data_IF_578040975835
#
_entry.id   IF_578040975835
#
_cell.length_a   1.000
_cell.length_b   1.000
_cell.length_c   1.000
_cell.angle_alpha   90.00
_cell.angle_beta   90.00
_cell.angle_gamma   90.00
#
_symmetry.space_group_name_H-M   'P 1'
#
loop_
_entity.id
_entity.type
_entity.pdbx_description
1 polymer ?
#
# COMPACT_ATOMS: atom_id res chain seq x y z
N UNK A 1 12.73 -43.93 -38.48
CA UNK A 1 11.74 -43.16 -38.08
C UNK A 1 11.52 -41.71 -38.31
N UNK A 2 11.42 -40.71 -39.14
CA UNK A 2 11.84 -39.34 -39.22
C UNK A 2 11.46 -38.62 -38.18
N UNK A 3 12.60 -37.62 -37.85
CA UNK A 3 11.76 -36.72 -36.85
C UNK A 3 11.06 -36.16 -37.62
N UNK A 4 10.03 -35.20 -37.74
CA UNK A 4 8.92 -33.84 -37.83
C UNK A 4 10.08 -32.81 -37.93
N UNK A 5 10.08 -32.13 -39.15
CA UNK A 5 10.29 -31.32 -39.94
C UNK A 5 10.67 -30.19 -38.29
N UNK A 6 11.86 -29.74 -37.40
CA UNK A 6 11.49 -28.60 -36.24
C UNK A 6 10.70 -27.55 -37.16
N UNK A 7 10.58 -27.37 -38.35
CA UNK A 7 9.68 -26.26 -38.35
C UNK A 7 7.92 -26.40 -38.63
N UNK A 8 7.48 -27.65 -39.00
CA UNK A 8 6.39 -27.90 -38.86
C UNK A 8 6.13 -28.06 -37.32
N UNK A 9 6.73 -28.39 -36.30
CA UNK A 9 6.70 -28.51 -34.93
C UNK A 9 6.56 -27.34 -34.52
N UNK A 10 7.38 -26.09 -34.54
CA UNK A 10 7.58 -24.97 -34.41
C UNK A 10 5.70 -23.77 -34.54
N UNK A 11 5.70 -23.88 -36.20
CA UNK A 11 4.24 -24.23 -36.57
C UNK A 11 3.11 -24.19 -35.89
N UNK A 12 3.19 -25.24 -35.20
CA UNK A 12 1.92 -25.81 -34.30
C UNK A 12 2.03 -25.02 -32.88
N UNK A 13 2.92 -24.36 -32.71
CA UNK A 13 3.28 -23.95 -31.58
C UNK A 13 3.99 -24.65 -30.31
N UNK A 14 4.88 -25.47 -31.03
CA UNK A 14 5.45 -26.04 -29.66
C UNK A 14 6.95 -25.29 -29.59
N UNK A 15 6.95 -25.29 -27.83
CA UNK A 15 7.41 -24.05 -27.67
C UNK A 15 9.37 -24.69 -27.78
N UNK A 16 9.71 -25.30 -27.64
CA UNK A 16 10.93 -26.51 -27.88
C UNK A 16 11.20 -26.58 -29.21
N UNK A 17 10.45 -26.55 -29.95
CA UNK A 17 10.32 -26.07 -31.49
C UNK A 17 11.15 -25.01 -32.00
N UNK A 18 10.10 -23.99 -31.21
CA UNK A 18 10.42 -22.67 -31.35
C UNK A 18 11.94 -22.60 -31.27
N UNK A 19 11.77 -22.30 -29.83
CA UNK A 19 13.49 -22.34 -29.27
C UNK A 19 14.52 -23.05 -30.38
N UNK A 20 14.61 -23.77 -30.52
CA UNK A 20 15.86 -24.64 -31.55
C UNK A 20 15.70 -23.93 -32.70
N UNK A 21 14.25 -23.71 -33.40
CA UNK A 21 14.88 -22.48 -34.73
C UNK A 21 15.31 -21.11 -34.50
N UNK A 22 14.51 -20.54 -33.32
CA UNK A 22 15.42 -18.99 -32.85
C UNK A 22 16.93 -19.35 -33.11
N UNK A 23 17.56 -20.61 -32.16
CA UNK A 23 18.64 -20.49 -31.60
C UNK A 23 19.25 -21.08 -32.89
N UNK A 24 19.26 -21.63 -33.91
CA UNK A 24 19.86 -21.94 -34.82
C UNK A 24 20.28 -20.55 -36.20
N UNK A 25 19.70 -19.33 -35.91
CA UNK A 25 20.19 -17.82 -35.94
C UNK A 25 20.99 -17.32 -35.04
N UNK A 26 20.95 -17.85 -33.29
CA UNK A 26 21.03 -16.93 -32.43
C UNK A 26 22.52 -17.24 -32.00
N UNK A 27 22.68 -18.91 -31.87
CA UNK A 27 24.32 -19.41 -31.40
C UNK A 27 25.38 -18.80 -32.17
N UNK A 28 25.62 -18.64 -33.53
CA UNK A 28 26.43 -18.13 -34.00
C UNK A 28 27.04 -16.95 -33.58
N UNK A 29 26.13 -16.11 -32.61
CA UNK A 29 26.39 -14.83 -32.47
C UNK A 29 26.38 -14.65 -30.82
N UNK A 30 26.55 -15.53 -30.46
CA UNK A 30 26.95 -15.94 -28.84
C UNK A 30 25.57 -15.81 -27.92
N UNK A 31 24.65 -15.92 -28.55
CA UNK A 31 23.39 -15.12 -27.99
C UNK A 31 22.13 -16.97 -27.87
N UNK A 32 21.60 -16.84 -26.62
CA UNK A 32 20.81 -17.93 -26.29
C UNK A 32 19.61 -17.94 -26.24
N UNK A 33 18.49 -18.42 -26.82
CA UNK A 33 17.12 -18.43 -26.11
C UNK A 33 16.35 -18.87 -26.01
N UNK A 34 15.49 -18.79 -24.86
CA UNK A 34 14.75 -19.46 -24.32
C UNK A 34 13.60 -19.28 -23.98
N UNK A 35 12.20 -20.10 -24.77
CA UNK A 35 10.77 -19.61 -25.41
C UNK A 35 9.46 -20.08 -24.29
N UNK A 36 8.87 -19.31 -23.86
CA UNK A 36 7.69 -19.99 -23.41
C UNK A 36 6.39 -19.25 -23.83
N UNK A 37 5.52 -20.88 -24.49
CA UNK A 37 4.26 -19.90 -25.16
C UNK A 37 3.29 -20.32 -23.95
N UNK A 38 2.46 -19.24 -23.72
CA UNK A 38 1.02 -19.10 -22.60
C UNK A 38 0.23 -18.35 -23.14
N UNK A 39 -1.13 -18.94 -22.95
CA UNK A 39 -2.61 -17.86 -23.29
C UNK A 39 -2.05 -16.77 -24.58
N UNK A 40 -1.93 -17.54 -25.80
CA UNK A 40 -1.47 -17.12 -27.17
C UNK A 40 -0.49 -15.98 -26.79
N UNK A 41 0.49 -15.61 -25.98
CA UNK A 41 1.49 -15.22 -26.01
C UNK A 41 3.09 -15.72 -25.50
N UNK A 42 3.76 -15.26 -26.79
CA UNK A 42 4.88 -16.06 -26.92
C UNK A 42 6.26 -15.04 -26.04
N UNK A 43 6.63 -15.74 -25.20
CA UNK A 43 7.59 -15.15 -24.71
C UNK A 43 9.38 -15.52 -24.67
N UNK A 44 9.88 -14.87 -24.95
CA UNK A 44 11.43 -14.95 -25.77
C UNK A 44 12.56 -14.55 -25.00
N UNK A 45 13.23 -15.01 -23.80
CA UNK A 45 14.30 -14.27 -23.16
C UNK A 45 15.51 -14.82 -23.96
N UNK A 46 16.78 -13.76 -24.36
CA UNK A 46 17.80 -13.92 -25.32
C UNK A 46 18.72 -13.81 -23.70
N UNK A 47 19.74 -14.59 -23.69
CA UNK A 47 20.72 -14.96 -22.98
C UNK A 47 22.10 -14.36 -23.16
N UNK A 48 22.70 -13.62 -23.31
CA UNK A 48 24.25 -13.11 -23.80
C UNK A 48 25.38 -12.85 -22.65
N UNK A 49 26.60 -12.71 -23.38
CA UNK A 49 27.81 -12.08 -22.03
C UNK A 49 27.92 -10.54 -22.28
N UNK A 50 27.06 -9.76 -23.18
CA UNK A 50 27.55 -8.90 -23.43
C UNK A 50 26.24 -8.36 -23.51
N UNK A 51 26.21 -6.60 -23.58
CA UNK A 51 24.65 -6.08 -24.18
C UNK A 51 24.79 -6.31 -25.42
N UNK A 52 23.21 -6.42 -25.32
CA UNK A 52 22.94 -6.58 -27.11
C UNK A 52 22.14 -5.22 -27.43
N UNK A 53 22.14 -5.03 -28.40
CA UNK A 53 21.39 -4.00 -29.22
C UNK A 53 19.82 -4.35 -29.95
N UNK A 54 19.20 -3.42 -28.71
CA UNK A 54 17.69 -3.51 -29.08
C UNK A 54 17.27 -3.73 -30.25
N UNK A 55 17.40 -2.39 -31.21
CA UNK A 55 16.84 -2.50 -31.95
C UNK A 55 17.19 -3.98 -33.52
N UNK A 56 18.38 -3.94 -33.15
CA UNK A 56 18.97 -5.11 -34.59
C UNK A 56 18.63 -6.53 -33.96
N UNK A 57 17.96 -6.85 -32.22
CA UNK A 57 17.55 -7.75 -32.29
C UNK A 57 15.95 -8.25 -32.28
N UNK A 58 15.43 -7.13 -32.13
CA UNK A 58 13.96 -6.94 -32.67
C UNK A 58 13.50 -7.11 -33.62
N UNK A 59 14.42 -6.79 -34.57
CA UNK A 59 14.16 -6.91 -35.76
C UNK A 59 14.31 -8.42 -36.37
N UNK A 60 15.30 -8.48 -35.90
CA UNK A 60 15.69 -10.27 -35.95
C UNK A 60 14.84 -11.01 -36.05
N UNK A 61 14.35 -11.19 -34.06
CA UNK A 61 13.58 -11.68 -33.78
C UNK A 61 11.95 -11.38 -34.58
N UNK A 62 11.52 -10.57 -35.32
CA UNK A 62 10.31 -10.35 -35.68
C UNK A 62 10.34 -10.95 -37.19
N UNK A 63 11.49 -10.84 -37.96
CA UNK A 63 11.64 -11.69 -38.88
C UNK A 63 11.70 -12.99 -39.25
N UNK A 64 11.85 -13.95 -37.51
CA UNK A 64 12.19 -14.93 -37.36
C UNK A 64 10.67 -15.60 -36.79
N UNK A 65 10.32 -14.72 -36.26
CA UNK A 65 8.57 -14.99 -36.14
C UNK A 65 7.74 -15.17 -37.31
N UNK A 66 7.64 -14.36 -37.53
CA UNK A 66 6.97 -13.69 -39.32
C UNK A 66 7.51 -14.77 -40.28
N UNK A 67 8.24 -15.46 -39.76
CA UNK A 67 8.57 -16.41 -41.30
C UNK A 67 8.01 -18.00 -40.84
N UNK A 68 7.55 -18.03 -39.21
CA UNK A 68 7.14 -19.24 -38.92
C UNK A 68 5.65 -19.11 -38.88
N UNK A 69 5.28 -18.06 -38.76
CA UNK A 69 3.32 -17.65 -39.52
C UNK A 69 2.98 -18.29 -38.20
N UNK A 70 3.08 -17.94 -37.37
CA UNK A 70 1.97 -18.79 -36.18
C UNK A 70 0.32 -18.26 -35.67
N UNK A 71 -0.20 -18.25 -36.51
CA UNK A 71 -1.68 -17.81 -36.22
C UNK A 71 -2.30 -18.22 -34.99
N UNK A 72 -1.67 -18.64 -33.98
CA UNK A 72 -2.80 -18.66 -32.73
C UNK A 72 -1.34 -17.78 -31.55
N UNK A 73 -0.79 -17.02 -32.11
CA UNK A 73 0.17 -16.10 -31.50
C UNK A 73 -0.81 -14.51 -31.48
N UNK A 74 -0.91 -13.80 -30.04
CA UNK A 74 -1.76 -12.24 -30.57
C UNK A 74 -0.68 -10.97 -30.62
N UNK A 75 0.52 -12.24 -29.46
CA UNK A 75 1.62 -11.15 -29.11
C UNK A 75 2.50 -11.93 -28.86
N UNK A 76 4.02 -11.18 -29.09
CA UNK A 76 5.50 -11.65 -28.27
C UNK A 76 6.08 -10.66 -27.63
N UNK A 77 6.60 -10.91 -26.54
CA UNK A 77 7.39 -10.70 -25.44
C UNK A 77 8.70 -10.73 -25.79
N UNK A 78 9.63 -9.69 -26.21
CA UNK A 78 10.86 -10.60 -25.72
C UNK A 78 11.82 -9.40 -24.97
N UNK A 79 12.72 -10.59 -23.77
CA UNK A 79 13.61 -9.86 -22.92
C UNK A 79 14.78 -10.15 -23.38
N UNK A 80 15.96 -9.46 -23.18
CA UNK A 80 17.27 -9.50 -22.62
C UNK A 80 17.92 -9.44 -21.48
N UNK A 81 18.76 -11.15 -21.26
CA UNK A 81 19.43 -10.82 -20.03
C UNK A 81 20.73 -10.76 -20.14
N UNK A 82 21.91 -10.55 -19.52
CA UNK A 82 23.53 -10.69 -19.09
C UNK A 82 23.59 -11.92 -18.21
N UNK A 83 24.13 -12.16 -19.31
CA UNK A 83 24.86 -13.87 -18.01
C UNK A 83 25.24 -13.55 -16.47
N UNK A 84 25.91 -12.46 -16.34
CA UNK A 84 26.30 -11.95 -15.31
C UNK A 84 24.88 -11.42 -14.17
N UNK A 85 23.73 -11.12 -15.03
CA UNK A 85 22.40 -9.86 -14.44
C UNK A 85 21.47 -11.33 -14.04
N UNK A 86 21.01 -11.04 -13.09
CA UNK A 86 19.53 -11.38 -12.35
C UNK A 86 18.32 -11.55 -12.83
N UNK A 87 18.31 -10.27 -13.53
CA UNK A 87 17.23 -9.78 -14.18
C UNK A 87 17.33 -9.08 -15.68
N UNK A 88 16.17 -8.91 -16.32
CA UNK A 88 16.25 -8.54 -17.77
C UNK A 88 16.71 -6.94 -17.96
N UNK A 89 17.68 -6.63 -19.22
CA UNK A 89 18.35 -5.46 -19.34
C UNK A 89 17.39 -4.57 -20.08
N UNK A 90 16.54 -5.59 -20.65
CA UNK A 90 15.34 -4.52 -21.56
C UNK A 90 14.34 -5.24 -21.72
N UNK A 91 13.45 -5.03 -21.79
CA UNK A 91 12.36 -5.87 -22.62
C UNK A 91 11.20 -4.92 -24.08
N UNK A 92 10.64 -5.59 -25.22
CA UNK A 92 9.83 -5.40 -26.06
C UNK A 92 8.66 -6.44 -26.53
N UNK A 93 7.45 -6.07 -27.09
CA UNK A 93 6.34 -6.40 -27.75
C UNK A 93 6.04 -5.60 -28.68
N UNK A 94 5.71 -6.99 -29.56
CA UNK A 94 5.45 -6.37 -30.90
C UNK A 94 3.96 -7.52 -30.64
N UNK A 95 3.16 -7.05 -32.20
CA UNK A 95 1.95 -8.05 -32.94
C UNK A 95 2.57 -8.59 -34.40
N UNK A 96 2.71 -10.29 -34.49
CA UNK A 96 3.33 -10.89 -35.35
C UNK A 96 2.75 -10.50 -36.89
N UNK A 97 3.15 -10.38 -37.52
CA UNK A 97 2.14 -9.81 -38.93
C UNK A 97 1.89 -11.43 -39.86
N UNK A 98 0.64 -11.89 -40.12
CA UNK A 98 0.30 -13.12 -40.68
C UNK A 98 0.45 -12.99 -42.23
N UNK A 99 1.14 -13.39 -43.08
CA UNK A 99 1.22 -13.87 -44.37
C UNK A 99 -0.18 -14.12 -45.22
N UNK A 100 -0.73 -13.69 -45.49
CA UNK A 100 -2.05 -14.07 -46.15
C UNK A 100 -1.78 -14.36 -48.19
N UNK A 101 -1.24 -15.41 -48.05
CA UNK A 101 -0.75 -16.13 -49.50
C UNK A 101 -2.72 -16.11 -49.99
N UNK A 102 -3.12 -15.22 -51.17
CA UNK A 102 -4.04 -15.38 -51.76
C UNK A 102 -3.94 -16.31 -52.57
N UNK A 103 -4.66 -17.39 -53.56
CA UNK A 103 -4.86 -18.12 -54.44
C UNK A 103 -6.34 -18.23 -54.46
N UNK A 104 -7.00 -18.31 -55.74
CA UNK A 104 -8.27 -18.68 -56.17
C UNK A 104 -9.51 -18.92 -55.59
N UNK A 105 -10.45 -18.26 -56.17
CA UNK A 105 -11.63 -18.39 -56.67
C UNK A 105 -12.87 -19.55 -56.31
N UNK A 106 -13.76 -19.00 -56.91
CA UNK A 106 -14.78 -20.22 -56.71
C UNK A 106 -16.40 -20.12 -56.19
N UNK A 107 -17.25 -19.48 -56.86
CA UNK A 107 -19.13 -19.62 -56.35
C UNK A 107 -19.92 -19.92 -55.15
N UNK A 108 -20.53 -19.18 -55.45
CA UNK A 108 -21.94 -19.70 -54.81
C UNK A 108 -22.60 -20.75 -54.99
N UNK A 109 -23.67 -21.09 -54.67
CA UNK A 109 -25.02 -20.81 -53.88
C UNK A 109 -25.71 -20.49 -53.35
N UNK A 110 -26.82 -19.98 -53.39
CA UNK A 110 -28.54 -20.27 -52.91
C UNK A 110 -28.61 -20.03 -51.19
N UNK A 111 -29.19 -19.28 -50.43
CA UNK A 111 -30.72 -19.30 -49.78
C UNK A 111 -31.19 -17.93 -49.21
N UNK A 112 -32.50 -17.59 -49.76
CA UNK A 112 -33.34 -16.55 -49.96
C UNK A 112 -33.82 -15.85 -48.43
N UNK A 113 -33.60 -14.56 -48.45
CA UNK A 113 -34.38 -13.56 -47.56
C UNK A 113 -35.32 -13.92 -46.85
N UNK A 114 -34.91 -12.85 -45.11
CA UNK A 114 -36.00 -11.49 -45.08
C UNK A 114 -35.55 -10.69 -45.15
N UNK A 115 -36.42 -9.67 -45.40
CA UNK A 115 -37.40 -8.57 -45.17
C UNK A 115 -36.41 -7.42 -44.33
N UNK A 116 -36.56 -5.83 -45.05
CA UNK A 116 -36.60 -5.00 -45.04
C UNK A 116 -35.67 -4.28 -43.36
N UNK A 117 -35.17 -3.71 -42.99
CA UNK A 117 -33.96 -2.83 -42.65
C UNK A 117 -33.45 -2.29 -43.42
N UNK A 118 -33.31 -1.20 -44.26
CA UNK A 118 -33.02 -0.49 -44.63
C UNK A 118 -31.80 0.15 -43.82
N UNK A 119 -30.70 -0.82 -43.78
CA UNK A 119 -29.19 -0.68 -42.85
C UNK A 119 -28.45 0.31 -44.10
N UNK A 120 -29.20 1.50 -43.77
CA UNK A 120 -28.50 3.14 -44.41
C UNK A 120 -26.95 3.26 -44.41
N UNK A 121 -25.83 2.21 -45.39
CA UNK A 121 -24.74 2.12 -45.46
C UNK A 121 -23.91 3.59 -44.78
N UNK A 122 -24.08 3.57 -43.73
CA UNK A 122 -23.30 4.89 -43.26
C UNK A 122 -22.11 4.92 -43.57
N UNK A 123 -21.68 5.07 -45.19
CA UNK A 123 -20.14 5.58 -45.87
C UNK A 123 -19.66 6.58 -44.64
N UNK A 124 -18.80 6.80 -44.21
CA UNK A 124 -18.09 7.55 -43.86
C UNK A 124 -17.05 8.50 -44.94
N UNK A 125 -17.79 9.53 -45.08
CA UNK A 125 -16.90 10.16 -45.90
C UNK A 125 -15.65 10.06 -45.21
N UNK A 126 -14.35 10.24 -45.94
CA UNK A 126 -13.41 9.93 -45.09
C UNK A 126 -13.02 11.67 -45.28
N UNK A 127 -13.61 12.03 -43.97
CA UNK A 127 -13.76 13.74 -43.78
C UNK A 127 -12.16 13.66 -43.38
N UNK A 128 -11.58 15.18 -44.28
CA UNK A 128 -10.19 14.88 -43.77
C UNK A 128 -10.14 15.17 -42.24
N UNK A 129 -9.09 14.38 -41.51
CA UNK A 129 -8.96 14.98 -39.98
C UNK A 129 -9.10 15.89 -39.39
N UNK A 130 -7.93 16.79 -40.52
CA UNK A 130 -7.75 18.24 -39.90
C UNK A 130 -9.05 18.91 -40.15
N UNK A 131 -9.86 18.92 -41.25
CA UNK A 131 -11.26 19.06 -41.47
C UNK A 131 -12.25 19.26 -40.40
N UNK A 132 -12.25 17.87 -39.68
CA UNK A 132 -13.15 17.26 -38.88
C UNK A 132 -12.30 18.14 -37.92
N UNK A 133 -11.19 18.33 -37.10
CA UNK A 133 -10.35 18.75 -35.81
C UNK A 133 -10.32 20.28 -36.05
N UNK A 134 -10.99 20.97 -37.11
CA UNK A 134 -11.32 22.39 -37.04
C UNK A 134 -12.35 22.57 -36.95
N UNK A 135 -13.41 21.54 -37.14
CA UNK A 135 -14.97 21.93 -36.50
C UNK A 135 -15.27 21.96 -35.28
N UNK A 136 -14.17 21.41 -34.36
CA UNK A 136 -14.08 20.64 -33.54
C UNK A 136 -14.05 21.41 -31.98
N UNK A 137 -15.33 21.70 -31.32
CA UNK A 137 -15.55 22.41 -29.90
C UNK A 137 -14.72 21.83 -28.91
N UNK A 138 -13.71 22.41 -28.86
CA UNK A 138 -12.48 21.28 -27.15
C UNK A 138 -13.34 21.96 -26.23
N UNK A 139 -13.77 23.00 -26.01
CA UNK A 139 -14.66 23.23 -24.88
C UNK A 139 -15.65 22.07 -24.78
N UNK A 140 -16.40 21.49 -25.60
CA UNK A 140 -17.36 20.76 -25.28
C UNK A 140 -16.45 18.90 -24.52
N UNK A 141 -15.68 18.67 -24.87
CA UNK A 141 -15.03 17.72 -25.11
C UNK A 141 -13.55 18.04 -24.07
N UNK A 142 -13.44 18.86 -23.60
CA UNK A 142 -12.21 19.22 -22.60
C UNK A 142 -11.90 20.15 -21.90
N UNK A 143 -12.62 20.09 -20.39
CA UNK A 143 -13.16 21.22 -19.78
C UNK A 143 -11.79 21.81 -19.12
N UNK A 144 -11.24 22.65 -19.86
CA UNK A 144 -10.32 23.10 -19.43
C UNK A 144 -10.77 24.82 -18.51
N UNK A 145 -11.62 24.94 -18.43
CA UNK A 145 -12.63 26.35 -18.13
C UNK A 145 -12.33 25.87 -16.46
N UNK A 146 -12.95 24.69 -15.97
CA UNK A 146 -12.90 24.56 -15.25
C UNK A 146 -12.03 23.55 -14.33
N UNK A 147 -11.27 23.57 -15.25
CA UNK A 147 -9.48 22.54 -14.41
C UNK A 147 -9.31 23.82 -13.99
N UNK A 148 -9.40 25.15 -14.54
CA UNK A 148 -8.27 26.41 -13.72
C UNK A 148 -9.73 26.94 -13.14
N UNK A 149 -11.27 27.00 -13.06
CA UNK A 149 -11.37 27.45 -12.06
C UNK A 149 -11.66 27.43 -10.59
N UNK A 150 -11.74 28.30 -9.50
CA UNK A 150 -11.19 28.57 -8.64
C UNK A 150 -12.54 27.28 -7.61
N UNK A 151 -13.29 27.32 -8.02
CA UNK A 151 -15.00 26.44 -7.84
C UNK A 151 -14.08 25.17 -7.18
N UNK A 152 -13.50 24.52 -8.53
CA UNK A 152 -13.24 23.00 -8.49
C UNK A 152 -12.12 23.00 -7.42
N UNK A 153 -11.09 23.59 -7.30
CA UNK A 153 -10.37 23.52 -6.10
C UNK A 153 -11.01 24.10 -4.84
N UNK A 154 -12.47 24.30 -4.65
CA UNK A 154 -12.98 24.32 -3.48
C UNK A 154 -13.14 23.28 -2.87
N UNK A 155 -13.85 22.72 -3.90
CA UNK A 155 -14.19 20.84 -3.65
C UNK A 155 -12.90 20.29 -2.63
N UNK A 156 -13.24 19.63 -1.21
CA UNK A 156 -12.24 19.21 -0.07
C UNK A 156 -12.04 17.38 -1.12
N UNK A 157 -13.03 17.19 -1.97
CA UNK A 157 -12.56 15.87 -2.90
C UNK A 157 -11.51 16.06 -3.25
N UNK A 158 -11.66 17.37 -4.47
CA UNK A 158 -10.41 17.18 -5.54
C UNK A 158 -9.32 17.79 -5.08
N UNK A 159 -9.54 18.75 -3.51
CA UNK A 159 -7.50 19.03 -2.27
C UNK A 159 -7.41 17.22 -2.35
N UNK A 160 -8.48 16.85 -1.74
CA UNK A 160 -7.87 15.27 -1.50
C UNK A 160 -7.02 14.64 -2.25
N UNK A 161 -7.58 14.65 -3.40
CA UNK A 161 -7.31 13.60 -4.76
C UNK A 161 -5.86 13.99 -5.21
N UNK A 162 -5.74 15.82 -5.05
CA UNK A 162 -4.22 16.41 -5.31
C UNK A 162 -3.49 15.95 -4.54
N UNK A 163 -3.87 16.01 -3.47
CA UNK A 163 -3.20 15.72 -1.84
C UNK A 163 -2.54 14.52 -2.54
N UNK A 164 -3.44 13.34 -2.39
CA UNK A 164 -3.27 11.91 -2.71
C UNK A 164 -2.26 11.73 -4.02
N UNK A 165 -2.76 12.32 -5.08
CA UNK A 165 -1.61 11.70 -6.13
C UNK A 165 -0.51 12.58 -6.57
N UNK A 166 -0.55 14.10 -6.25
CA UNK A 166 0.67 15.10 -6.24
C UNK A 166 1.59 14.74 -5.05
N UNK A 167 1.10 14.74 -4.13
CA UNK A 167 2.41 14.77 -2.85
C UNK A 167 3.57 13.81 -2.98
N UNK A 168 3.13 12.72 -3.22
CA UNK A 168 4.67 11.48 -3.42
C UNK A 168 5.14 11.97 -5.06
N UNK A 169 4.78 12.64 -5.84
CA UNK A 169 5.55 13.53 -6.79
C UNK A 169 6.52 14.44 -6.25
N UNK A 170 5.92 15.45 -5.95
CA UNK A 170 6.63 16.34 -5.00
C UNK A 170 7.43 16.23 -3.70
N UNK A 171 7.35 15.08 -3.07
CA UNK A 171 8.63 14.35 -1.99
C UNK A 171 9.65 13.66 -3.30
N UNK A 172 9.24 13.27 -4.33
CA UNK A 172 10.35 12.49 -5.23
C UNK A 172 11.46 13.85 -5.88
N UNK A 173 10.58 14.79 -6.24
CA UNK A 173 11.43 16.14 -7.12
C UNK A 173 12.22 16.32 -5.79
N UNK A 174 11.89 16.39 -4.38
CA UNK A 174 13.13 16.97 -3.56
C UNK A 174 13.47 15.86 -2.99
N UNK A 175 13.68 14.46 -2.95
CA UNK A 175 14.22 13.61 -2.33
C UNK A 175 15.88 14.11 -2.72
N UNK A 176 16.22 14.13 -4.01
CA UNK A 176 17.65 14.33 -4.39
C UNK A 176 18.47 15.21 -3.54
N UNK A 177 17.67 16.33 -2.83
CA UNK A 177 18.30 17.39 -2.05
C UNK A 177 18.25 17.03 -1.05
N UNK A 178 17.28 15.91 -0.09
CA UNK A 178 17.14 15.44 0.84
C UNK A 178 17.68 14.65 1.58
N UNK A 179 17.85 14.35 2.89
CA UNK A 179 18.42 13.27 3.42
C UNK A 179 17.35 11.91 3.94
N UNK A 180 18.16 11.12 4.11
CA UNK A 180 17.20 9.80 3.60
C UNK A 180 15.92 10.01 5.26
N UNK A 181 16.53 10.58 6.58
CA UNK A 181 15.77 11.06 7.56
C UNK A 181 14.58 11.79 7.02
N UNK A 182 14.71 13.13 6.37
CA UNK A 182 14.14 13.86 5.77
C UNK A 182 12.94 13.46 4.73
N UNK A 183 13.65 12.58 3.80
CA UNK A 183 12.63 11.79 3.09
C UNK A 183 11.18 10.71 4.15
N UNK A 184 12.04 10.34 5.08
CA UNK A 184 11.18 9.10 6.22
C UNK A 184 9.94 10.02 6.95
N UNK A 185 10.57 11.03 7.21
CA UNK A 185 9.20 12.17 7.86
C UNK A 185 8.22 12.84 6.86
N UNK A 186 9.01 12.90 5.77
CA UNK A 186 7.64 13.60 4.78
C UNK A 186 6.77 12.48 4.34
N UNK A 187 7.29 11.33 4.47
CA UNK A 187 6.59 9.98 4.11
C UNK A 187 5.21 9.81 5.12
N UNK A 188 6.44 9.86 6.46
CA UNK A 188 5.57 9.46 7.93
C UNK A 188 4.05 10.55 7.92
N UNK A 189 4.57 11.82 7.61
CA UNK A 189 3.68 12.83 7.82
C UNK A 189 2.42 12.77 6.78
N UNK A 190 2.72 12.42 5.57
CA UNK A 190 1.73 11.57 4.58
C UNK A 190 0.88 10.91 5.03
N UNK A 191 1.42 9.50 5.19
CA UNK A 191 0.29 8.58 5.50
C UNK A 191 -0.27 8.70 6.89
N UNK A 192 0.32 9.21 7.61
CA UNK A 192 -0.50 9.88 9.22
C UNK A 192 -1.28 10.82 8.70
N UNK A 193 -1.45 11.67 7.51
CA UNK A 193 -2.55 12.81 7.41
C UNK A 193 -3.36 11.90 6.59
N UNK A 194 -3.13 10.74 5.82
CA UNK A 194 -4.07 9.99 5.35
C UNK A 194 -4.57 9.36 6.25
N UNK A 195 -4.19 8.35 7.35
CA UNK A 195 -5.18 7.82 8.29
C UNK A 195 -5.62 8.40 9.39
N UNK A 196 -5.07 9.90 9.31
CA UNK A 196 -6.16 10.96 10.61
C UNK A 196 -7.26 11.28 9.67
N UNK A 197 -7.77 11.18 8.26
CA UNK A 197 -8.38 11.59 7.55
C UNK A 197 -9.62 10.46 7.50
N UNK A 198 -9.08 8.97 7.53
CA UNK A 198 -10.19 7.92 7.28
C UNK A 198 -10.14 7.92 8.51
N UNK A 199 -9.74 7.95 10.01
CA UNK A 199 -9.94 7.94 11.08
C UNK A 199 -11.11 9.04 11.77
N UNK A 200 -11.22 10.18 11.27
CA UNK A 200 -11.88 11.39 11.77
C UNK A 200 -13.46 10.30 11.23
N UNK A 201 -13.50 10.05 9.94
CA UNK A 201 -14.82 9.75 9.25
C UNK A 201 -15.31 8.43 9.74
N UNK A 202 -14.36 7.99 10.37
CA UNK A 202 -14.76 6.27 10.46
C UNK A 202 -15.15 6.98 12.43
N UNK A 203 -14.36 7.24 13.21
CA UNK A 203 -15.09 7.51 14.51
C UNK A 203 -15.51 8.47 14.63
N UNK A 204 -16.02 9.30 13.60
CA UNK A 204 -16.84 10.83 13.71
C UNK A 204 -16.49 11.34 15.09
N UNK A 205 -15.80 11.74 15.79
CA UNK A 205 -15.67 12.50 17.19
C UNK A 205 -17.00 13.74 17.22
N UNK A 206 -17.44 13.62 18.50
CA UNK A 206 -17.96 14.94 18.86
C UNK A 206 -17.89 15.84 18.65
N UNK A 207 -17.24 16.16 19.54
CA UNK A 207 -16.30 17.64 19.22
C UNK A 207 -14.72 17.69 18.62
N UNK A 208 -14.61 18.10 17.47
CA UNK A 208 -13.45 18.64 16.88
C UNK A 208 -12.74 19.98 16.63
N UNK A 209 -11.31 19.67 16.89
CA UNK A 209 -10.45 20.89 17.34
C UNK A 209 -9.46 20.51 16.47
N UNK A 210 -8.87 21.36 15.44
CA UNK A 210 -7.44 20.72 15.17
C UNK A 210 -6.55 21.89 15.76
N UNK A 211 -6.62 22.58 16.36
CA UNK A 211 -5.58 22.62 17.48
C UNK A 211 -5.30 21.53 18.28
N UNK A 212 -6.15 21.07 18.74
CA UNK A 212 -5.96 19.68 19.94
C UNK A 212 -5.41 18.37 19.06
N UNK A 213 -5.92 18.78 17.92
CA UNK A 213 -5.27 17.30 17.13
C UNK A 213 -3.45 17.67 16.80
N UNK A 214 -3.17 18.46 16.90
CA UNK A 214 -2.45 18.88 16.39
C UNK A 214 -1.47 18.92 17.32
N UNK A 215 -1.49 19.94 18.50
CA UNK A 215 -1.42 19.44 19.95
C UNK A 215 -0.73 17.85 20.24
N UNK A 216 -1.73 16.91 20.09
CA UNK A 216 -1.33 15.65 20.70
C UNK A 216 -0.68 15.08 19.61
N UNK A 217 -0.59 15.14 18.41
CA UNK A 217 0.60 14.74 17.35
C UNK A 217 1.97 15.05 18.02
N UNK A 218 2.05 16.40 17.74
CA UNK A 218 3.51 17.24 18.21
C UNK A 218 3.77 16.73 19.12
N UNK A 219 2.94 16.55 21.13
CA UNK A 219 3.32 16.22 21.77
C UNK A 219 4.19 14.56 22.14
N UNK A 220 3.46 13.81 21.08
CA UNK A 220 3.75 12.61 21.57
C UNK A 220 5.47 12.62 20.58
N UNK A 221 5.43 12.89 19.96
CA UNK A 221 6.63 13.45 18.54
C UNK A 221 7.40 13.85 19.31
N UNK A 222 7.32 14.96 19.47
CA UNK A 222 8.58 15.60 20.24
C UNK A 222 9.00 15.97 21.82
N UNK A 223 7.86 15.82 22.74
CA UNK A 223 7.91 15.23 23.91
C UNK A 223 8.09 13.82 24.18
N UNK A 224 6.97 13.44 24.13
CA UNK A 224 6.36 12.06 24.40
C UNK A 224 7.86 10.83 24.29
N UNK A 225 8.15 10.68 22.94
CA UNK A 225 9.07 9.59 22.08
C UNK A 225 10.44 10.20 22.82
N UNK A 226 10.61 11.31 23.14
CA UNK A 226 12.22 11.55 24.22
C UNK A 226 11.98 11.25 25.54
N UNK A 227 10.95 11.63 26.43
CA UNK A 227 10.67 10.76 27.40
C UNK A 227 10.80 9.33 27.69
N UNK A 228 9.97 9.02 26.79
CA UNK A 228 9.64 7.34 27.03
C UNK A 228 11.42 6.95 26.29
N UNK A 229 12.27 7.54 25.50
CA UNK A 229 13.73 6.87 25.45
C UNK A 229 14.50 6.99 26.64
N UNK A 230 14.32 8.17 27.83
CA UNK A 230 14.75 8.07 29.04
C UNK A 230 14.13 7.30 29.77
N UNK A 231 12.95 6.72 29.91
CA UNK A 231 12.43 6.06 30.67
C UNK A 231 12.75 4.09 30.36
N UNK A 232 13.04 4.32 29.17
CA UNK A 232 13.85 2.99 28.75
C UNK A 232 15.13 2.39 29.27
N UNK A 233 15.97 3.93 29.35
CA UNK A 233 17.27 3.56 30.16
C UNK A 233 16.94 2.91 31.73
N UNK A 234 16.06 3.50 32.58
CA UNK A 234 16.09 3.09 33.96
C UNK A 234 15.11 1.68 34.38
N UNK A 235 15.73 0.90 35.69
CA UNK A 235 14.93 -0.26 35.92
C UNK A 235 13.65 0.36 36.45
N UNK A 236 12.52 -0.72 36.06
CA UNK A 236 13.02 -1.95 35.53
C UNK A 236 13.00 -2.32 34.25
N UNK A 237 12.66 -1.52 33.48
CA UNK A 237 12.35 -1.15 31.85
C UNK A 237 13.50 -1.59 30.73
N UNK A 238 15.09 -1.01 31.60
CA UNK A 238 16.20 -1.52 30.97
C UNK A 238 16.05 -2.75 31.12
N UNK A 239 15.92 -3.58 31.91
CA UNK A 239 15.50 -5.33 31.90
C UNK A 239 14.84 -5.69 31.66
N UNK A 240 13.71 -4.90 31.35
CA UNK A 240 12.50 -5.59 30.54
C UNK A 240 12.88 -5.63 28.62
N UNK A 241 13.78 -4.22 28.43
CA UNK A 241 13.86 -4.58 27.21
C UNK A 241 15.49 -5.05 26.48
N UNK A 242 15.80 -5.41 27.97
CA UNK A 242 17.37 -6.55 27.81
C UNK A 242 16.51 -7.84 27.34
N UNK A 243 15.51 -8.66 27.93
CA UNK A 243 14.53 -9.85 27.29
C UNK A 243 13.79 -9.52 26.45
N UNK A 244 14.06 -8.54 25.22
CA UNK A 244 13.77 -8.48 24.14
C UNK A 244 14.70 -9.74 23.00
N UNK A 245 16.10 -9.57 23.00
CA UNK A 245 16.95 -10.53 22.76
C UNK A 245 16.66 -12.19 23.44
N UNK A 246 15.83 -12.28 24.15
CA UNK A 246 16.12 -13.79 25.17
C UNK A 246 14.72 -14.59 23.93
N UNK A 247 14.62 -15.90 24.79
CA UNK A 247 13.39 -17.22 24.12
C UNK A 247 11.97 -16.06 23.90
N UNK A 248 11.38 -17.17 23.17
CA UNK A 248 9.61 -16.52 23.53
C UNK A 248 8.83 -15.60 24.16
N UNK A 249 9.42 -16.47 25.03
CA UNK A 249 8.56 -15.92 26.43
C UNK A 249 8.89 -14.76 27.37
N UNK A 250 10.61 -14.77 26.96
CA UNK A 250 10.97 -13.68 27.53
C UNK A 250 10.68 -12.60 26.70
N UNK A 251 10.78 -12.56 25.60
CA UNK A 251 10.27 -11.71 24.64
C UNK A 251 8.91 -11.01 24.86
N UNK A 252 7.95 -12.01 24.87
CA UNK A 252 6.59 -11.58 24.79
C UNK A 252 6.69 -10.61 26.07
N UNK A 253 7.70 -11.13 27.39
CA UNK A 253 7.05 -10.60 28.46
C UNK A 253 7.65 -9.07 28.09
N UNK A 254 8.82 -8.85 27.40
CA UNK A 254 9.61 -7.65 27.54
C UNK A 254 8.89 -6.52 25.93
N UNK A 255 7.99 -7.08 25.37
CA UNK A 255 7.32 -6.67 24.26
C UNK A 255 5.78 -6.10 25.31
N UNK A 256 5.10 -6.87 26.14
CA UNK A 256 4.58 -6.62 26.83
C UNK A 256 4.79 -5.57 28.04
N UNK A 257 5.31 -5.88 28.64
CA UNK A 257 5.45 -4.94 29.99
C UNK A 257 6.81 -3.76 29.61
N UNK A 258 8.11 -4.15 28.81
CA UNK A 258 8.70 -3.18 28.65
C UNK A 258 8.05 -1.90 27.45
N UNK A 259 7.86 -2.74 26.69
CA UNK A 259 7.41 -1.82 24.80
C UNK A 259 5.88 -1.31 25.41
N UNK A 260 5.46 -2.49 25.25
CA UNK A 260 3.90 -2.24 24.99
C UNK A 260 3.34 -1.42 26.41
N UNK A 261 3.50 -1.09 27.14
CA UNK A 261 2.87 -0.61 28.50
C UNK A 261 4.07 0.69 28.37
N UNK A 262 5.14 1.10 28.21
CA UNK A 262 5.50 2.64 28.47
C UNK A 262 5.09 3.24 26.53
N UNK A 263 4.93 2.35 25.82
CA UNK A 263 4.59 3.06 24.04
C UNK A 263 3.05 3.76 24.61
N UNK A 264 2.37 2.92 24.63
CA UNK A 264 0.92 2.90 25.39
C UNK A 264 0.69 4.09 26.28
N UNK A 265 1.21 4.17 27.46
CA UNK A 265 1.12 5.29 28.11
C UNK A 265 1.87 6.75 27.92
N UNK A 266 2.99 6.59 26.49
CA UNK A 266 3.29 7.40 25.96
C UNK A 266 2.42 8.17 25.09
N UNK A 267 1.58 7.13 24.19
CA UNK A 267 0.91 8.16 23.54
C UNK A 267 -0.65 8.38 24.47
N UNK A 268 -0.50 8.06 25.48
CA UNK A 268 -1.89 8.24 26.08
C UNK A 268 -1.96 9.33 26.80
N UNK A 269 -0.76 9.91 27.20
CA UNK A 269 0.49 11.18 28.20
C UNK A 269 -0.10 12.55 27.23
N UNK A 270 -0.56 12.99 26.11
CA UNK A 270 -0.96 14.09 25.83
C UNK A 270 -2.34 14.34 25.45
N UNK A 271 -3.17 13.06 25.85
CA UNK A 271 -4.62 12.93 25.84
C UNK A 271 -5.04 13.25 27.13
N UNK A 272 -4.22 12.40 28.00
CA UNK A 272 -4.93 12.47 29.46
C UNK A 272 -4.36 14.62 30.00
N UNK A 273 -2.84 14.63 30.03
CA UNK A 273 -3.01 16.18 30.29
C UNK A 273 -3.97 17.26 29.61
N UNK A 274 -3.85 17.15 28.22
CA UNK A 274 -4.46 18.37 27.79
C UNK A 274 -6.01 18.51 27.25
N UNK A 275 -6.49 17.42 27.56
CA UNK A 275 -7.91 16.89 27.29
C UNK A 275 -8.35 16.49 28.70
N UNK A 276 -7.80 15.61 28.93
CA UNK A 276 -8.66 14.27 29.85
C UNK A 276 -8.48 15.43 30.96
N UNK A 277 -7.81 15.79 32.04
CA UNK A 277 -7.26 16.58 33.24
C UNK A 277 -7.67 18.11 33.03
N UNK A 278 -8.04 18.36 31.43
CA UNK A 278 -8.93 20.19 32.15
C UNK A 278 -9.86 19.74 31.41
N UNK A 279 -10.34 18.63 31.56
CA UNK A 279 -11.81 18.03 31.42
C UNK A 279 -12.97 18.38 30.01
N UNK A 280 -11.92 18.81 29.06
CA UNK A 280 -12.55 19.07 28.04
C UNK A 280 -13.00 17.87 26.92
N UNK A 281 -12.39 16.79 27.96
CA UNK A 281 -13.73 15.42 27.19
C UNK A 281 -14.65 15.01 27.51
N UNK A 282 -15.90 15.05 26.71
CA UNK A 282 -17.22 14.82 27.67
C UNK A 282 -17.76 13.13 27.29
N UNK A 283 -17.25 12.92 26.07
CA UNK A 283 -16.98 11.19 25.41
C UNK A 283 -16.24 10.21 24.71
N UNK A 284 -16.52 8.96 25.04
CA UNK A 284 -15.41 8.14 24.39
C UNK A 284 -14.81 8.39 23.21
N UNK A 285 -15.60 8.63 22.25
CA UNK A 285 -15.46 8.76 21.01
C UNK A 285 -14.49 9.96 20.66
N UNK A 286 -14.49 11.11 21.32
CA UNK A 286 -13.86 12.14 20.88
C UNK A 286 -12.31 11.88 21.70
N UNK A 287 -12.50 11.30 22.62
CA UNK A 287 -10.95 10.83 23.44
C UNK A 287 -10.57 9.62 22.30
N UNK A 288 -10.89 8.72 22.59
CA UNK A 288 -10.87 7.41 21.06
C UNK A 288 -10.20 8.25 19.87
N UNK A 289 -10.64 9.07 19.42
CA UNK A 289 -10.32 10.33 18.21
C UNK A 289 -8.53 11.30 18.20
N UNK A 290 -8.72 11.66 19.63
CA UNK A 290 -7.38 12.19 20.23
C UNK A 290 -6.21 11.42 20.76
N UNK A 291 -6.96 10.08 21.24
CA UNK A 291 -5.49 8.93 21.24
C UNK A 291 -5.38 8.11 19.46
N UNK A 292 -6.17 8.33 18.76
CA UNK A 292 -5.92 8.11 17.36
C UNK A 292 -4.74 8.79 16.64
N UNK A 293 -5.02 10.12 17.04
CA UNK A 293 -3.83 11.28 16.54
C UNK A 293 -2.21 11.11 17.29
N UNK A 294 -2.82 11.00 18.62
CA UNK A 294 -1.51 10.70 19.23
C UNK A 294 -0.52 9.66 18.83
N UNK A 295 -1.25 8.32 18.45
CA UNK A 295 -0.58 7.37 18.17
C UNK A 295 -0.19 7.45 16.54
N UNK A 296 -0.44 8.04 15.34
CA UNK A 296 -0.36 8.95 14.68
C UNK A 296 1.04 9.71 14.69
N UNK A 297 1.53 10.41 15.32
CA UNK A 297 2.48 11.20 15.89
C UNK A 297 3.59 10.11 16.17
N UNK A 298 3.05 9.31 17.26
CA UNK A 298 4.31 8.33 17.44
C UNK A 298 4.61 7.23 16.24
N UNK A 299 3.88 7.42 15.07
CA UNK A 299 4.19 6.06 14.13
C UNK A 299 5.11 7.21 12.69
N UNK A 300 4.95 8.47 12.67
CA UNK A 300 5.81 9.09 12.43
C UNK A 300 7.03 9.01 12.35
N UNK A 301 7.01 9.48 13.87
CA UNK A 301 8.67 9.40 14.31
C UNK A 301 9.36 7.83 14.12
N UNK A 302 8.81 7.03 14.91
CA UNK A 302 9.44 5.37 15.12
C UNK A 302 9.06 4.66 13.34
N UNK A 303 8.70 5.18 12.51
CA UNK A 303 8.96 4.89 11.31
C UNK A 303 9.85 5.66 10.74
N UNK A 304 10.31 7.28 10.26
CA UNK A 304 11.30 7.07 10.15
C UNK A 304 12.57 6.83 10.67
N UNK A 305 13.26 6.51 12.10
CA UNK A 305 13.85 5.94 12.97
C UNK A 305 14.17 4.32 12.24
N UNK A 306 13.18 3.73 12.34
CA UNK A 306 13.31 2.19 11.30
C UNK A 306 13.39 2.89 9.72
N UNK A 307 13.43 3.26 9.17
CA UNK A 307 13.55 3.29 7.96
C UNK A 307 15.31 3.35 7.59
N UNK A 308 15.59 4.46 8.45
CA UNK A 308 16.92 4.62 8.57
C UNK A 308 17.92 3.22 9.23
N UNK A 309 17.49 2.55 10.39
CA UNK A 309 18.16 0.94 10.29
C UNK A 309 17.68 -0.11 9.28
N UNK A 310 16.35 0.13 8.62
CA UNK A 310 16.41 -0.94 7.37
C UNK A 310 17.19 -0.21 6.55
N UNK A 311 17.50 1.17 5.90
CA UNK A 311 18.58 1.31 5.23
C UNK A 311 20.20 1.31 4.96
N UNK A 312 20.42 1.31 6.29
CA UNK A 312 21.95 0.32 6.61
C UNK A 312 21.69 -0.80 6.66
N UNK A 313 20.93 -1.63 7.03
CA UNK A 313 20.74 -3.19 6.99
C UNK A 313 20.95 -3.44 5.33
N UNK A 314 20.63 -2.85 4.36
CA UNK A 314 20.32 -3.12 2.86
C UNK A 314 21.92 -2.99 3.05
N UNK A 315 22.51 -1.74 2.99
CA UNK A 315 23.71 -1.57 2.47
C UNK A 315 24.68 -2.37 3.18
N UNK A 316 24.76 -2.55 4.11
CA UNK A 316 25.40 -4.09 5.17
C UNK A 316 25.22 -5.29 4.38
N UNK A 317 24.70 -5.73 3.73
CA UNK A 317 24.04 -7.24 2.97
C UNK A 317 22.94 -7.50 4.00
N UNK A 318 22.63 -7.26 5.29
CA UNK A 318 21.92 -7.67 6.37
C UNK A 318 20.39 -7.54 5.76
N UNK A 319 20.24 -7.32 4.90
CA UNK A 319 18.39 -6.92 4.43
C UNK A 319 18.54 -6.90 3.10
N UNK A 320 17.77 -7.80 2.45
CA UNK A 320 17.52 -8.50 1.00
C UNK A 320 16.76 -6.95 0.14
N UNK A 321 16.76 -6.69 -0.79
CA UNK A 321 15.89 -5.12 -1.47
C UNK A 321 14.35 -5.39 -1.43
N UNK A 322 14.39 -6.87 -1.69
CA UNK A 322 12.86 -6.85 -1.30
C UNK A 322 12.02 -7.01 0.02
N UNK A 323 12.55 -7.40 0.69
CA UNK A 323 12.72 -7.04 2.59
C UNK A 323 12.75 -5.38 3.20
N UNK A 324 13.71 -4.98 2.68
CA UNK A 324 13.09 -3.39 2.35
C UNK A 324 12.25 -2.78 1.42
N UNK A 325 11.90 -2.96 1.01
CA UNK A 325 10.99 -2.62 0.26
C UNK A 325 9.72 -2.48 0.91
N UNK A 326 9.37 -4.28 1.42
CA UNK A 326 8.23 -4.41 1.93
C UNK A 326 8.37 -4.04 3.44
N UNK A 327 9.93 -3.58 4.21
CA UNK A 327 9.40 -3.44 5.51
C UNK A 327 8.94 -1.95 5.45
N UNK A 328 9.57 -0.87 4.77
CA UNK A 328 9.07 0.34 4.81
C UNK A 328 7.76 0.07 4.45
N UNK A 329 7.02 -0.17 3.38
CA UNK A 329 5.60 -0.63 3.06
C UNK A 329 4.43 -0.70 4.30
N UNK A 330 4.96 -1.11 5.23
CA UNK A 330 4.46 -1.83 6.36
C UNK A 330 5.09 -1.03 7.79
N UNK A 331 6.07 -0.41 7.71
CA UNK A 331 6.13 0.85 8.38
C UNK A 331 5.51 2.10 8.06
N UNK A 332 5.25 2.47 7.04
CA UNK A 332 4.43 3.82 6.58
C UNK A 332 3.13 3.81 6.26
N UNK A 333 2.83 2.42 5.58
CA UNK A 333 0.99 2.11 5.21
C UNK A 333 0.30 1.26 6.36
N UNK A 334 0.67 0.17 7.29
CA UNK A 334 -0.02 -0.48 7.74
C UNK A 334 0.41 0.03 9.13
N UNK A 335 1.58 0.07 9.74
CA UNK A 335 1.79 0.02 11.02
C UNK A 335 1.71 1.77 11.82
N UNK A 336 1.67 2.58 11.11
CA UNK A 336 0.39 3.96 11.69
C UNK A 336 -0.89 3.60 12.09
N UNK A 337 -1.67 2.74 11.00
CA UNK A 337 -3.14 2.59 11.52
C UNK A 337 -3.28 1.61 12.45
N UNK A 338 -2.03 0.61 13.05
CA UNK A 338 -2.00 0.08 14.15
C UNK A 338 -1.84 0.84 15.78
N UNK A 339 -0.84 1.75 15.43
CA UNK A 339 -0.49 2.52 16.31
C UNK A 339 -1.64 3.70 16.32
N UNK A 340 -2.30 4.27 15.83
CA UNK A 340 -3.39 4.64 15.99
C UNK A 340 -4.80 3.94 16.59
N UNK A 341 -4.72 2.78 16.25
CA UNK A 341 -5.79 2.28 16.80
C UNK A 341 -5.86 1.74 18.17
N UNK A 342 -4.52 1.73 18.50
CA UNK A 342 -3.76 1.10 19.63
C UNK A 342 -4.44 2.39 20.74
N UNK A 343 -3.74 3.26 20.54
CA UNK A 343 -3.71 4.75 21.62
C UNK A 343 -4.93 5.07 21.26
N UNK A 344 -6.08 4.97 20.11
CA UNK A 344 -7.41 5.25 20.21
C UNK A 344 -8.14 4.24 21.13
N UNK A 345 -7.84 3.11 21.14
CA UNK A 345 -8.70 2.08 22.13
C UNK A 345 -8.17 2.56 23.83
N UNK A 346 -6.87 3.16 23.61
CA UNK A 346 -6.50 3.58 25.29
C UNK A 346 -7.68 5.23 25.66
N UNK A 347 -7.64 6.03 24.46
CA UNK A 347 -8.36 7.34 24.52
C UNK A 347 -9.48 6.85 24.62
N UNK A 348 -10.24 6.39 24.09
CA UNK A 348 -11.90 5.26 24.38
C UNK A 348 -12.18 5.56 25.82
N UNK A 349 -11.11 3.91 26.68
CA UNK A 349 -11.50 4.06 27.89
C UNK A 349 -11.31 4.99 28.47
N UNK A 350 -9.94 6.35 28.66
CA UNK A 350 -9.72 7.54 28.85
C UNK A 350 -11.49 8.15 28.65
N UNK A 351 -12.26 8.15 28.17
CA UNK A 351 -13.43 8.84 27.72
C UNK A 351 -14.24 8.46 28.51
N UNK A 352 -14.28 6.56 28.63
CA UNK A 352 -15.28 6.25 29.75
C UNK A 352 -15.05 6.40 31.15
N UNK A 353 -13.46 6.85 31.31
CA UNK A 353 -12.70 6.96 32.71
C UNK A 353 -13.54 8.29 33.22
N UNK A 354 -14.10 9.02 32.10
CA UNK A 354 -14.47 10.75 32.63
C UNK A 354 -16.18 10.50 33.17
N UNK A 355 -16.57 9.50 32.69
CA UNK A 355 -17.75 9.46 32.62
C UNK A 355 -18.15 8.60 33.83
N UNK A 356 -17.05 7.75 34.35
CA UNK A 356 -17.41 6.71 35.34
C UNK A 356 -16.18 7.26 36.61
N UNK A 357 -16.50 8.19 37.58
CA UNK A 357 -15.44 8.86 38.51
C UNK A 357 -15.25 7.18 39.20
N UNK A 358 -16.23 6.72 39.90
CA UNK A 358 -16.02 5.97 40.67
C UNK A 358 -15.02 4.47 40.22
N UNK A 359 -15.04 4.32 39.21
CA UNK A 359 -14.34 3.20 38.57
C UNK A 359 -13.04 4.11 37.26
N UNK A 360 -12.99 4.79 37.55
CA UNK A 360 -12.02 5.81 36.97
C UNK A 360 -10.56 4.96 36.86
N UNK A 361 -10.03 4.40 37.96
CA UNK A 361 -8.45 3.82 37.79
C UNK A 361 -8.74 2.74 36.97
N UNK A 362 -9.76 1.80 37.26
CA UNK A 362 -9.64 0.49 36.76
C UNK A 362 -9.68 0.26 35.15
N UNK A 363 -10.94 1.17 34.81
CA UNK A 363 -11.31 2.50 33.12
C UNK A 363 -9.45 1.92 32.64
N UNK A 364 -9.02 3.36 33.14
CA UNK A 364 -7.66 3.68 32.57
C UNK A 364 -6.97 2.13 32.80
N UNK A 365 -6.43 1.59 33.56
CA UNK A 365 -5.54 -0.33 33.62
C UNK A 365 -6.44 -0.91 32.36
N UNK A 366 -7.52 -1.18 32.36
CA UNK A 366 -7.76 -1.83 31.53
C UNK A 366 -7.63 -1.21 30.05
N UNK A 367 -7.33 -0.37 29.64
CA UNK A 367 -7.29 0.18 28.68
C UNK A 367 -6.46 -0.12 28.00
N UNK A 368 -5.38 0.51 29.09
CA UNK A 368 -3.65 0.25 28.76
C UNK A 368 -3.30 -0.59 28.58
N UNK A 369 -3.98 -2.41 29.67
CA UNK A 369 -3.44 -3.29 29.52
C UNK A 369 -3.78 -4.31 28.15
N UNK A 370 -5.42 -3.79 27.97
CA UNK A 370 -5.75 -4.45 26.77
C UNK A 370 -4.88 -3.97 25.31
N UNK A 371 -3.99 -2.80 24.97
CA UNK A 371 -3.16 -2.24 24.12
C UNK A 371 -2.16 -2.28 24.26
N UNK A 372 -1.46 -2.45 25.36
CA UNK A 372 0.14 -3.22 25.78
C UNK A 372 0.17 -4.61 25.29
N UNK A 373 -0.95 -5.36 25.28
CA UNK A 373 -1.02 -7.03 25.35
C UNK A 373 -0.81 -6.91 23.97
N UNK A 374 -1.62 -6.26 23.11
CA UNK A 374 -2.22 -6.78 21.90
C UNK A 374 -0.41 -5.97 21.12
N UNK A 375 -0.11 -4.86 21.31
CA UNK A 375 1.38 -4.26 21.05
C UNK A 375 2.11 -5.61 21.10
N UNK A 376 2.65 -5.77 22.10
CA UNK A 376 3.29 -6.76 22.47
C UNK A 376 3.58 -8.18 21.65
N UNK A 377 2.25 -8.84 21.72
CA UNK A 377 1.76 -9.91 21.06
C UNK A 377 2.28 -9.64 19.51
N UNK A 378 1.48 -8.35 18.82
CA UNK A 378 2.20 -8.00 17.24
C UNK A 378 3.63 -8.21 17.55
N UNK A 379 4.62 -7.23 18.30
CA UNK A 379 6.05 -7.06 18.43
C UNK A 379 6.17 -8.47 18.43
N UNK A 380 6.23 -9.41 19.35
CA UNK A 380 6.67 -10.96 19.11
C UNK A 380 6.41 -11.71 18.39
N UNK A 381 5.78 -11.68 17.42
CA UNK A 381 5.04 -12.38 16.45
C UNK A 381 5.52 -11.84 15.09
N UNK A 382 6.00 -10.80 15.02
CA UNK A 382 6.17 -9.96 13.78
C UNK A 382 7.17 -10.22 12.64
N UNK A 383 6.38 -10.58 11.53
CA UNK A 383 7.00 -11.50 10.18
C UNK A 383 6.11 -12.91 9.79
N UNK A 384 5.27 -13.26 11.28
CA UNK A 384 4.80 -14.47 10.63
C UNK A 384 2.98 -13.88 10.72
N UNK A 385 2.19 -15.03 10.35
CA UNK A 385 0.92 -15.24 10.16
C UNK A 385 0.30 -15.24 11.79
N UNK A 386 0.84 -15.33 12.79
CA UNK A 386 -0.09 -14.97 14.30
C UNK A 386 -0.13 -12.92 13.55
N UNK A 387 1.13 -12.27 13.72
CA UNK A 387 0.68 -10.69 13.66
C UNK A 387 -0.10 -10.29 13.04
N UNK A 388 -0.60 -11.18 11.27
CA UNK A 388 -1.55 -10.75 10.45
C UNK A 388 -2.98 -10.73 11.47
N UNK A 389 -3.32 -12.34 12.04
CA UNK A 389 -4.07 -12.20 13.00
C UNK A 389 -4.49 -11.30 13.55
N UNK A 390 -3.24 -10.82 14.75
CA UNK A 390 -3.80 -9.61 15.96
C UNK A 390 -3.89 -8.50 15.03
N UNK A 391 -3.48 -8.18 14.16
CA UNK A 391 -3.65 -6.56 13.40
C UNK A 391 -4.92 -6.67 13.47
N UNK A 392 -5.71 -7.98 12.62
CA UNK A 392 -7.31 -7.59 11.96
C UNK A 392 -8.33 -7.87 13.37
N UNK A 393 -7.28 -8.41 14.35
CA UNK A 393 -8.25 -8.42 15.48
C UNK A 393 -8.56 -7.22 15.84
N UNK A 394 -7.61 -6.31 15.92
CA UNK A 394 -7.15 -5.28 16.75
C UNK A 394 -7.99 -4.51 15.70
N UNK A 395 -8.00 -4.25 15.02
CA UNK A 395 -8.91 -3.41 13.77
C UNK A 395 -10.47 -3.74 14.22
N UNK A 396 -11.11 -5.12 14.25
CA UNK A 396 -12.47 -5.74 14.41
C UNK A 396 -12.58 -5.31 15.68
N UNK A 397 -11.75 -5.39 16.59
CA UNK A 397 -11.50 -4.56 18.57
C UNK A 397 -11.91 -3.43 18.44
N UNK A 398 -11.61 -2.53 17.76
CA UNK A 398 -11.68 -1.11 17.73
C UNK A 398 -12.89 -0.92 17.13
N UNK A 399 -13.19 -1.38 15.93
CA UNK A 399 -14.49 -0.96 15.37
C UNK A 399 -16.01 -1.42 16.14
N UNK A 400 -16.06 -2.95 16.91
CA UNK A 400 -16.33 -3.14 17.98
C UNK A 400 -16.68 -2.01 18.71
N UNK A 401 -15.54 -1.59 19.04
CA UNK A 401 -15.82 -0.49 20.59
C UNK A 401 -16.67 0.99 19.78
N UNK A 402 -16.02 1.47 18.69
CA UNK A 402 -17.07 2.56 18.68
C UNK A 402 -18.52 1.92 17.88
N UNK A 403 -18.77 0.92 17.21
CA UNK A 403 -20.49 0.80 16.83
C UNK A 403 -21.30 0.60 18.13
N UNK A 404 -20.27 -0.12 19.46
CA UNK A 404 -20.88 -0.22 20.61
C UNK A 404 -21.23 0.53 21.60
N UNK A 405 -20.40 2.17 20.91
CA UNK A 405 -20.50 3.21 22.15
C UNK A 405 -21.53 3.79 23.12
N UNK A 406 -22.61 3.92 22.13
CA UNK A 406 -23.66 4.47 22.71
C UNK A 406 -24.11 3.74 23.94
N UNK A 407 -24.34 1.74 23.72
CA UNK A 407 -24.60 0.69 24.81
C UNK A 407 -23.73 0.95 25.87
N UNK A 408 -22.60 1.08 25.37
CA UNK A 408 -21.25 0.85 26.78
C UNK A 408 -21.73 2.10 27.46
N UNK A 409 -21.54 2.91 26.95
CA UNK A 409 -21.90 4.78 27.63
C UNK A 409 -22.97 4.38 28.55
N UNK A 410 -24.32 3.96 28.36
CA UNK A 410 -25.33 3.56 29.09
C UNK A 410 -25.58 2.72 29.75
N UNK A 411 -24.87 1.61 30.01
CA UNK A 411 -24.67 0.37 30.47
C UNK A 411 -23.66 1.20 31.61
N UNK A 412 -22.41 2.09 31.77
CA UNK A 412 -21.92 2.43 32.04
C UNK A 412 -22.03 3.47 32.99
N UNK A 413 -23.11 4.42 32.60
CA UNK A 413 -23.92 5.40 33.58
C UNK A 413 -24.53 4.66 34.43
N UNK A 414 -25.48 3.59 34.24
CA UNK A 414 -26.39 2.56 34.87
C UNK A 414 -25.56 2.29 35.92
N UNK A 415 -24.40 1.84 36.11
CA UNK A 415 -23.80 1.21 36.74
C UNK A 415 -23.14 1.94 37.63
N UNK A 416 -22.33 3.32 37.04
CA UNK A 416 -22.14 4.67 38.27
C UNK A 416 -23.25 4.76 39.02
N UNK A 417 -24.14 4.79 38.96
CA UNK A 417 -25.48 5.29 39.30
C UNK A 417 -25.95 4.37 40.43
N UNK A 418 -25.60 2.78 40.28
CA UNK A 418 -26.17 1.89 40.91
C UNK A 418 -25.21 2.22 42.24
N UNK A 419 -23.89 2.34 41.40
CA UNK A 419 -22.41 2.60 42.75
C UNK A 419 -22.50 3.52 44.14
N UNK A 420 -23.35 4.61 43.33
CA UNK A 420 -23.52 5.62 44.09
C UNK A 420 -24.88 5.12 45.02
N UNK A 421 -25.79 4.44 44.59
CA UNK A 421 -27.01 4.40 45.69
C UNK A 421 -26.69 2.98 46.38
N UNK A 422 -25.33 2.25 46.55
CA UNK A 422 -24.98 1.32 47.61
C UNK A 422 -24.19 2.60 48.71
N UNK A 423 -23.85 3.02 47.98
CA UNK A 423 -22.40 4.05 49.00
C UNK A 423 -23.15 5.05 49.47
N UNK A 424 -24.53 5.43 49.54
CA UNK A 424 -25.12 6.55 49.75
C UNK A 424 -26.18 6.33 51.07
N UNK A 425 -26.35 4.43 51.41
CA UNK A 425 -26.67 4.30 52.49
C UNK A 425 -25.40 3.72 53.25
#
# INVERSE_FOLDING_TARGET
MTQPDVFQLAQRGDSAAIARWLNRSLQPRGVSAKVLLRDNCLKILLISSRPLDQTAFVQLIQRQINLLGLSAVKLVKVYSQETSASVPTWFCEFVPVAQRHSQTAVSSPDVPSPTTGAIVKYKPEAADFWQTLRTFQLDSVFPYRDVFSRELYRSNMVRLLLFLGVFPLLVNLLAEQASLAQVAWLIGIYYACIWGIVLYYLIRPVEFSWRNTLQCVLFTTFIGIPLLLLFQRVPPFNTLYHALSGGILFRLVGFIFGVGVLEEICKALPVYLLLVRPQKIKDPLTAAFYGAMSGLGFAIAEGAAYSLRYAFGLSRGQLGLGSYVAANTIRFVSLPLFHAILAGIVGYFMGLAVINPSRRNAILFIGVAIAAILHGLYNTFAGGIPALLIVGFTIVLFVSYLRRSQQLVDEMHRAEQRFRSVKGN
#
